data_IF_380034988373
#
_entry.id   IF_380034988373
#
_cell.length_a   1.000
_cell.length_b   1.000
_cell.length_c   1.000
_cell.angle_alpha   90.00
_cell.angle_beta   90.00
_cell.angle_gamma   90.00
#
_symmetry.space_group_name_H-M   'P 1'
#
loop_
_entity.id
_entity.type
_entity.pdbx_description
1 polymer ?
#
# COMPACT_ATOMS: atom_id res chain seq x y z
N UNK A 1 -0.62 -19.63 12.76
CA UNK A 1 0.11 -18.87 11.48
C UNK A 1 -1.01 -17.17 11.64
N UNK A 2 -0.25 -16.08 11.60
CA UNK A 2 -1.07 -14.78 10.77
C UNK A 2 -1.77 -14.91 9.76
N UNK A 3 -2.37 -14.45 9.43
CA UNK A 3 -3.69 -14.02 8.04
C UNK A 3 -3.48 -13.14 7.91
N UNK A 4 -2.96 -12.56 6.62
CA UNK A 4 -4.01 -11.16 6.27
C UNK A 4 -4.71 -11.32 5.05
N UNK A 5 -5.72 -10.71 4.78
CA UNK A 5 -6.64 -10.03 3.64
C UNK A 5 -6.10 -9.34 2.68
N UNK A 6 -5.70 -9.17 1.86
CA UNK A 6 -5.09 -8.21 0.60
C UNK A 6 -6.04 -8.09 -0.50
N UNK A 7 -6.01 -7.25 -0.80
CA UNK A 7 -7.25 -6.56 -0.96
C UNK A 7 -6.56 -5.55 -2.49
N UNK A 8 -6.28 -5.56 -3.55
CA UNK A 8 -5.25 -5.21 -4.69
C UNK A 8 -5.44 -6.35 -5.94
N UNK A 9 -5.09 -5.08 -6.84
CA UNK A 9 -4.98 -6.35 -8.26
C UNK A 9 -3.67 -7.10 -8.22
N UNK A 10 -4.08 -8.32 -9.64
CA UNK A 10 -2.77 -8.74 -10.02
C UNK A 10 -2.75 -8.35 -10.93
N UNK A 11 -1.36 -7.56 -11.58
CA UNK A 11 -0.52 -7.57 -12.80
C UNK A 11 0.45 -8.57 -12.99
N UNK A 12 0.31 -9.34 -14.36
CA UNK A 12 0.68 -10.27 -14.89
C UNK A 12 2.52 -10.05 -14.64
N UNK A 13 2.71 -8.76 -15.17
CA UNK A 13 4.23 -8.50 -15.98
C UNK A 13 4.65 -7.00 -15.26
N UNK A 14 5.32 -6.81 -14.32
CA UNK A 14 5.86 -5.91 -13.25
C UNK A 14 5.80 -6.63 -12.13
N UNK A 15 6.84 -5.97 -10.99
CA UNK A 15 6.36 -6.44 -9.51
C UNK A 15 5.60 -5.23 -8.64
N UNK A 16 3.93 -5.20 -8.90
CA UNK A 16 3.34 -4.58 -8.49
C UNK A 16 2.44 -5.06 -7.75
N UNK A 17 1.27 -4.67 -6.74
CA UNK A 17 0.29 -5.00 -6.09
C UNK A 17 -0.11 -6.36 -5.67
N UNK A 18 -0.85 -7.68 -5.86
CA UNK A 18 -0.60 -8.91 -5.51
C UNK A 18 0.75 -9.37 -5.66
N UNK A 19 1.50 -9.78 -6.77
CA UNK A 19 2.48 -10.21 -7.36
C UNK A 19 3.79 -9.71 -6.52
N UNK A 20 3.63 -8.23 -5.65
CA UNK A 20 4.91 -7.60 -4.90
C UNK A 20 4.13 -8.54 -3.05
N UNK A 21 2.81 -8.20 -2.82
CA UNK A 21 2.40 -7.92 -1.83
C UNK A 21 2.33 -9.78 -1.16
N UNK A 22 2.00 -11.24 -1.80
CA UNK A 22 2.39 -12.14 -1.51
C UNK A 22 3.28 -12.67 -1.58
N UNK A 23 4.78 -12.25 -1.88
CA UNK A 23 5.45 -13.29 -1.75
C UNK A 23 6.47 -12.08 -0.48
N UNK A 24 6.23 -11.08 -0.51
CA UNK A 24 6.82 -10.21 0.66
C UNK A 24 6.44 -10.62 2.27
N UNK A 25 4.76 -11.08 2.24
CA UNK A 25 4.13 -11.34 3.05
C UNK A 25 4.00 -12.41 4.03
N UNK A 26 4.42 -13.33 2.44
CA UNK A 26 4.53 -15.19 2.72
C UNK A 26 6.03 -15.28 3.37
N UNK A 27 7.00 -14.85 2.99
CA UNK A 27 8.18 -14.09 3.50
C UNK A 27 8.56 -14.34 5.08
N UNK A 28 7.58 -13.49 5.22
CA UNK A 28 7.83 -13.25 7.19
C UNK A 28 6.60 -14.12 7.55
N UNK A 29 6.15 -15.19 7.14
CA UNK A 29 5.44 -16.31 7.69
C UNK A 29 3.81 -16.41 7.68
N UNK A 30 3.10 -15.31 7.22
CA UNK A 30 1.64 -14.65 7.04
C UNK A 30 1.28 -15.12 5.73
N UNK A 31 -0.07 -16.19 6.50
CA UNK A 31 -0.56 -16.15 5.30
C UNK A 31 -1.37 -15.12 4.79
N UNK A 32 -1.23 -14.77 3.28
CA UNK A 32 -1.48 -14.08 2.37
C UNK A 32 -3.23 -14.95 2.08
N UNK A 33 -4.46 -13.87 2.09
CA UNK A 33 -5.73 -14.37 1.91
C UNK A 33 -5.91 -13.16 0.37
N UNK A 34 -5.61 -13.69 -0.94
CA UNK A 34 -6.08 -12.27 -1.88
C UNK A 34 -7.48 -12.05 -1.94
N UNK A 35 -7.51 -10.92 -2.19
CA UNK A 35 -9.18 -10.19 -2.95
C UNK A 35 -8.76 -9.72 -3.65
N UNK A 36 -9.22 -10.40 -4.98
CA UNK A 36 -8.61 -10.13 -6.10
C UNK A 36 -9.74 -8.94 -6.71
N UNK A 37 -8.92 -7.36 -6.65
CA UNK A 37 -10.07 -6.73 -7.68
C UNK A 37 -10.26 -6.27 -9.08
N UNK A 38 -9.01 -6.55 -9.68
CA UNK A 38 -8.79 -7.07 -11.48
C UNK A 38 -7.72 -7.57 -11.49
N UNK A 39 -7.40 -8.06 -12.64
CA UNK A 39 -5.96 -8.91 -13.37
C UNK A 39 -6.06 -8.00 -14.51
N UNK A 40 -4.92 -7.80 -14.48
CA UNK A 40 -4.18 -7.31 -15.90
C UNK A 40 -3.04 -8.02 -16.26
N UNK A 41 -2.85 -7.71 -17.73
CA UNK A 41 -1.49 -8.41 -18.04
C UNK A 41 -0.51 -8.03 -18.27
N UNK A 42 0.06 -6.77 -17.68
CA UNK A 42 1.16 -5.96 -17.06
C UNK A 42 0.30 -4.93 -16.34
N UNK A 43 1.36 -3.97 -15.54
CA UNK A 43 1.03 -2.86 -14.58
C UNK A 43 1.00 -1.90 -15.79
N UNK A 44 -0.13 -0.64 -15.29
CA UNK A 44 -0.24 0.20 -16.20
C UNK A 44 -0.04 0.63 -16.70
N UNK A 45 1.44 1.11 -16.27
CA UNK A 45 2.66 2.39 -17.35
C UNK A 45 3.36 2.08 -18.08
N UNK A 46 2.95 0.41 -18.36
CA UNK A 46 3.30 0.40 -19.52
C UNK A 46 2.44 1.07 -21.49
N UNK A 47 3.22 0.79 -22.08
CA UNK A 47 2.33 1.50 -23.11
C UNK A 47 0.87 1.28 -23.38
N UNK A 48 0.85 0.05 -23.49
CA UNK A 48 -0.41 -1.06 -23.71
C UNK A 48 -0.96 -1.77 -22.53
N UNK A 49 -2.13 -2.02 -21.99
CA UNK A 49 -2.33 -3.37 -20.99
C UNK A 49 -3.89 -3.89 -21.55
N UNK A 50 -4.07 -5.28 -20.84
CA UNK A 50 -5.26 -5.65 -21.03
C UNK A 50 -6.30 -5.53 -19.53
N UNK A 51 -7.06 -5.66 -19.32
CA UNK A 51 -7.25 -5.88 -18.20
C UNK A 51 -9.14 -6.85 -17.61
N UNK A 52 -9.56 -7.32 -17.14
CA UNK A 52 -10.46 -8.01 -16.76
C UNK A 52 -10.84 -7.24 -15.19
N UNK A 53 -11.84 -6.86 -15.24
CA UNK A 53 -12.76 -6.53 -14.12
C UNK A 53 -13.16 -7.49 -13.20
N UNK A 54 -12.81 -7.39 -11.90
CA UNK A 54 -13.62 -8.60 -10.77
C UNK A 54 -14.76 -7.90 -10.14
N UNK A 55 -15.02 -6.47 -10.33
CA UNK A 55 -16.12 -5.75 -9.27
C UNK A 55 -17.59 -6.74 -8.91
N UNK A 56 -18.08 -7.58 -9.72
CA UNK A 56 -19.24 -8.24 -9.36
C UNK A 56 -18.40 -9.88 -8.75
N UNK A 57 -17.32 -10.03 -8.81
CA UNK A 57 -16.53 -11.01 -8.02
C UNK A 57 -16.45 -10.56 -6.53
N UNK A 58 -16.06 -9.17 -5.99
CA UNK A 58 -16.09 -8.69 -4.61
C UNK A 58 -17.41 -8.96 -3.65
N UNK A 59 -18.49 -8.92 -4.03
CA UNK A 59 -19.67 -9.53 -3.05
C UNK A 59 -19.90 -10.68 -2.60
N UNK A 60 -19.39 -11.92 -4.00
CA UNK A 60 -19.52 -13.42 -3.83
C UNK A 60 -18.12 -13.81 -2.82
N UNK A 61 -17.48 -13.24 -3.30
CA UNK A 61 -16.15 -13.54 -1.50
C UNK A 61 -16.38 -13.09 -0.72
N UNK A 62 -16.67 -11.56 -0.26
CA UNK A 62 -17.23 -11.86 1.16
C UNK A 62 -18.15 -12.88 1.88
N UNK A 63 -19.53 -12.91 0.86
CA UNK A 63 -20.33 -13.88 1.47
C UNK A 63 -19.96 -15.31 0.78
N UNK A 64 -19.18 -15.47 0.36
CA UNK A 64 -18.56 -17.07 0.83
C UNK A 64 -17.67 -17.25 2.02
N UNK A 65 -16.59 -16.20 1.94
CA UNK A 65 -15.88 -16.01 3.07
C UNK A 65 -16.67 -16.01 4.72
N UNK A 66 -17.34 -14.91 4.57
CA UNK A 66 -18.27 -15.35 5.69
C UNK A 66 -19.06 -17.00 6.06
N UNK A 67 -19.00 -17.43 5.29
CA UNK A 67 -19.67 -18.68 5.72
C UNK A 67 -18.21 -19.77 6.25
N UNK A 68 -17.04 -19.22 5.56
CA UNK A 68 -16.07 -20.05 6.72
C UNK A 68 -15.47 -19.71 7.89
N UNK A 69 -16.09 -18.32 8.04
CA UNK A 69 -16.12 -17.31 9.04
C UNK A 69 -14.33 -17.53 9.50
N UNK A 70 -13.29 -16.74 8.81
CA UNK A 70 -11.64 -16.86 8.61
C UNK A 70 -11.54 -15.73 10.13
N UNK A 71 -10.85 -15.36 10.74
CA UNK A 71 -10.44 -14.66 11.37
C UNK A 71 -9.01 -14.12 10.74
N UNK A 72 -8.74 -12.49 10.44
CA UNK A 72 -7.92 -12.19 10.05
C UNK A 72 -6.93 -11.53 10.96
N UNK A 73 -5.92 -11.65 11.17
CA UNK A 73 -4.68 -10.68 11.82
C UNK A 73 -4.89 -8.95 11.07
N UNK A 74 -4.76 -9.21 10.14
CA UNK A 74 -4.57 -8.22 9.21
C UNK A 74 -5.32 -7.71 8.04
N UNK A 75 -5.54 -6.85 7.41
CA UNK A 75 -6.46 -6.53 6.24
C UNK A 75 -5.76 -5.37 5.73
N UNK A 76 -4.82 -5.71 4.49
CA UNK A 76 -4.40 -4.65 3.32
C UNK A 76 -5.02 -4.05 2.05
N UNK A 77 -5.29 -2.73 2.18
CA UNK A 77 -6.22 -2.25 0.52
C UNK A 77 -5.00 -1.52 -0.03
N UNK A 78 -5.59 -1.97 -1.17
CA UNK A 78 -4.18 -0.95 -2.34
C UNK A 78 -5.27 -0.17 -3.57
N UNK A 79 -4.67 -0.79 -5.09
CA UNK A 79 -5.50 -0.30 -6.08
C UNK A 79 -6.80 -0.98 -5.63
N UNK A 80 -7.80 -0.18 -6.15
CA UNK A 80 -9.24 -0.28 -6.58
C UNK A 80 -9.70 0.17 -8.22
N UNK A 81 -10.26 -0.70 -9.01
CA UNK A 81 -10.37 -0.13 -10.39
C UNK A 81 -11.62 0.37 -10.53
N UNK A 82 -12.73 1.43 -9.87
CA UNK A 82 -13.48 1.43 -9.83
C UNK A 82 -14.67 1.95 -8.81
N UNK A 83 -15.44 2.88 -8.22
CA UNK A 83 -15.93 3.60 -7.54
C UNK A 83 -16.84 2.38 -6.75
N UNK A 84 -17.62 1.95 -7.79
CA UNK A 84 -18.36 0.50 -7.37
C UNK A 84 -17.34 -0.07 -5.92
N UNK A 85 -16.30 -0.59 -6.54
CA UNK A 85 -15.52 -1.45 -5.38
C UNK A 85 -15.20 -0.80 -4.08
N UNK A 86 -14.83 0.03 -4.31
CA UNK A 86 -14.96 0.89 -2.51
C UNK A 86 -15.99 0.85 -1.82
N UNK A 87 -17.36 0.45 -1.70
CA UNK A 87 -18.33 -0.33 -1.43
C UNK A 87 -18.31 -1.33 -1.21
N UNK A 88 -18.09 -2.42 -2.23
CA UNK A 88 -17.70 -3.63 -1.41
C UNK A 88 -16.92 -3.96 -0.83
N UNK A 89 -15.49 -2.97 -1.16
CA UNK A 89 -14.40 -3.04 0.20
C UNK A 89 -14.68 -2.94 1.50
N UNK A 90 -15.29 -1.65 1.59
CA UNK A 90 -15.43 -1.17 2.83
C UNK A 90 -16.75 -2.60 3.66
N UNK A 91 -17.39 -3.35 2.75
CA UNK A 91 -18.93 -4.41 3.70
C UNK A 91 -17.89 -5.29 3.89
N UNK A 92 -16.59 -5.80 3.08
CA UNK A 92 -15.82 -6.24 3.45
C UNK A 92 -15.30 -6.35 4.73
N UNK A 93 -14.25 -5.37 4.88
CA UNK A 93 -13.41 -4.67 6.18
C UNK A 93 -14.74 -4.41 7.03
N UNK A 94 -15.98 -4.59 7.20
CA UNK A 94 -17.08 -4.42 8.17
C UNK A 94 -17.22 -5.71 8.96
N UNK A 95 -17.15 -6.81 7.81
CA UNK A 95 -17.73 -7.93 8.01
C UNK A 95 -16.80 -8.36 8.74
N UNK A 96 -15.39 -8.50 8.30
CA UNK A 96 -14.22 -8.85 8.36
C UNK A 96 -13.44 -8.44 9.30
N UNK A 97 -13.17 -7.25 9.65
CA UNK A 97 -12.16 -6.18 10.95
C UNK A 97 -13.13 -6.81 12.47
N UNK A 98 -12.10 -7.43 12.66
CA UNK A 98 -12.90 -7.52 14.49
C UNK A 98 -11.38 -6.14 15.29
N UNK A 99 -11.40 -6.86 16.48
CA UNK A 99 -11.08 -5.61 17.68
C UNK A 99 -9.25 -5.45 17.10
N UNK A 100 -8.93 -6.89 17.26
CA UNK A 100 -7.56 -7.44 17.03
C UNK A 100 -6.96 -7.51 15.16
N UNK A 101 -7.65 -6.75 14.99
CA UNK A 101 -7.36 -6.60 13.00
C UNK A 101 -7.15 -5.62 12.93
N UNK A 102 -5.95 -5.57 12.39
CA UNK A 102 -4.96 -4.35 11.60
C UNK A 102 -5.87 -3.89 10.19
N UNK A 103 -6.12 -3.02 10.36
CA UNK A 103 -6.52 -2.40 8.88
C UNK A 103 -5.09 -1.33 8.34
N UNK A 104 -4.43 -2.06 7.31
CA UNK A 104 -3.31 -0.77 6.90
C UNK A 104 -4.24 -0.31 5.33
N UNK A 105 -4.31 1.01 4.93
CA UNK A 105 -5.07 0.99 3.90
C UNK A 105 -3.59 2.49 3.00
N UNK A 106 -3.32 1.48 2.17
CA UNK A 106 -2.76 2.18 0.95
C UNK A 106 -3.57 3.22 0.38
N UNK A 107 -3.37 4.70 -0.09
CA UNK A 107 -4.69 5.23 -0.18
C UNK A 107 -4.40 5.63 -1.79
N UNK A 108 -3.78 4.57 -2.48
CA UNK A 108 -3.34 4.69 -4.05
C UNK A 108 -4.27 5.70 -4.84
N UNK A 109 -4.17 6.91 -5.04
CA UNK A 109 -5.18 7.30 -5.89
C UNK A 109 -4.11 8.86 -6.59
N UNK A 110 -3.18 9.12 -6.44
CA UNK A 110 -2.69 10.29 -6.99
C UNK A 110 -1.05 10.39 -6.57
N UNK A 111 -0.16 10.82 -7.22
CA UNK A 111 1.15 11.07 -7.11
C UNK A 111 1.93 12.53 -7.89
N UNK A 112 3.19 12.82 -7.56
CA UNK A 112 3.56 13.92 -8.65
C UNK A 112 2.55 15.60 -7.74
N UNK A 113 2.23 15.60 -7.14
CA UNK A 113 0.81 16.32 -7.17
C UNK A 113 -0.42 16.06 -7.87
N UNK A 114 -0.66 15.80 -9.04
CA UNK A 114 -1.65 15.43 -9.69
C UNK A 114 -2.62 13.77 -8.67
N UNK A 115 -3.60 13.75 -9.22
CA UNK A 115 -4.39 12.80 -9.26
C UNK A 115 -4.28 11.86 -10.36
N UNK A 116 -4.46 10.49 -10.49
CA UNK A 116 -4.20 9.83 -11.35
C UNK A 116 -5.59 10.14 -12.16
N UNK A 117 -5.57 10.16 -13.34
CA UNK A 117 -6.06 10.04 -14.71
C UNK A 117 -7.38 9.14 -15.05
N UNK A 118 -6.90 7.90 -14.46
CA UNK A 118 -8.19 7.35 -14.23
C UNK A 118 -8.91 7.37 -13.18
N UNK A 119 -8.48 8.35 -12.23
CA UNK A 119 -10.04 8.34 -10.49
C UNK A 119 -10.66 9.48 -11.25
N UNK A 120 -11.83 9.35 -10.56
CA UNK A 120 -12.85 9.73 -10.40
C UNK A 120 -13.45 10.63 -9.16
N UNK A 121 -13.90 11.58 -9.23
CA UNK A 121 -14.42 12.18 -7.82
C UNK A 121 -14.80 11.24 -7.16
N UNK A 122 -15.27 10.67 -7.88
CA UNK A 122 -16.45 9.32 -6.67
C UNK A 122 -15.38 8.51 -5.88
N UNK A 123 -14.10 8.21 -6.75
CA UNK A 123 -13.30 7.25 -6.34
C UNK A 123 -12.65 7.90 -5.30
N UNK A 124 -12.23 9.00 -5.28
CA UNK A 124 -11.72 9.96 -4.58
C UNK A 124 -12.20 10.04 -2.69
N UNK A 125 -13.32 10.17 -3.09
CA UNK A 125 -14.32 10.35 -2.02
C UNK A 125 -14.52 8.91 -1.45
N UNK A 126 -14.16 7.61 -2.46
CA UNK A 126 -14.00 6.38 -1.88
C UNK A 126 -13.01 5.89 -0.91
N UNK A 127 -11.97 6.66 -1.54
CA UNK A 127 -10.50 6.34 -1.03
C UNK A 127 -10.09 6.88 0.70
N UNK A 128 -10.82 8.12 0.46
CA UNK A 128 -11.29 8.88 2.06
C UNK A 128 -11.89 8.32 2.85
N UNK A 129 -12.97 7.78 2.44
CA UNK A 129 -13.83 6.49 3.18
C UNK A 129 -13.27 5.35 3.51
N UNK A 130 -12.25 4.77 2.49
CA UNK A 130 -11.51 3.74 3.57
C UNK A 130 -10.69 4.03 4.75
N UNK A 131 -10.00 5.19 4.27
CA UNK A 131 -8.62 5.79 4.96
C UNK A 131 -9.37 5.97 6.99
N UNK A 132 -10.60 6.71 6.67
CA UNK A 132 -11.30 6.70 7.90
C UNK A 132 -11.70 5.62 8.54
N UNK A 133 -11.78 4.65 8.14
CA UNK A 133 -11.89 3.38 8.81
C UNK A 133 -10.73 2.41 9.02
N UNK A 134 -9.10 2.92 8.63
CA UNK A 134 -8.02 2.63 8.99
C UNK A 134 -7.40 2.45 10.62
N UNK A 135 -6.53 1.83 10.44
CA UNK A 135 -5.82 1.77 11.87
C UNK A 135 -4.43 2.47 11.57
N UNK A 136 -3.84 2.07 9.91
CA UNK A 136 -2.91 2.85 9.54
C UNK A 136 -2.61 3.08 8.04
N UNK A 137 -2.28 4.27 7.67
CA UNK A 137 -2.22 4.58 6.22
C UNK A 137 -1.16 5.14 5.92
N UNK A 138 -0.38 4.42 4.35
CA UNK A 138 0.49 4.81 3.39
C UNK A 138 0.65 6.14 2.78
N UNK A 139 0.35 7.16 2.86
CA UNK A 139 -0.06 7.91 1.41
C UNK A 139 1.48 8.57 1.55
N UNK A 140 1.24 8.81 -0.15
CA UNK A 140 2.65 9.59 -0.25
C UNK A 140 2.21 11.31 -0.44
N UNK A 141 3.04 12.05 -0.79
CA UNK A 141 2.75 13.50 -0.23
C UNK A 141 1.56 13.68 -1.17
N UNK A 142 1.75 13.42 -1.94
CA UNK A 142 -0.02 14.23 -2.77
C UNK A 142 -1.09 13.75 -2.09
N UNK A 143 -1.03 12.48 -2.05
CA UNK A 143 -2.50 11.51 -1.30
C UNK A 143 -2.22 12.14 0.51
N UNK A 144 -1.61 12.65 1.37
CA UNK A 144 -1.88 13.41 2.24
C UNK A 144 -2.55 14.52 2.66
N UNK A 145 -1.85 15.70 1.36
CA UNK A 145 -2.51 16.87 0.90
C UNK A 145 -3.81 16.37 0.85
N UNK A 146 -4.27 15.46 0.32
CA UNK A 146 -5.52 15.66 -0.66
C UNK A 146 -6.71 14.71 0.68
N UNK A 147 -6.01 14.31 1.48
CA UNK A 147 -6.64 13.72 2.82
C UNK A 147 -6.83 14.24 3.87
N UNK A 148 -5.52 15.44 4.17
CA UNK A 148 -5.69 16.16 5.13
C UNK A 148 -6.36 17.44 4.81
N UNK A 149 -5.98 17.85 3.32
CA UNK A 149 -6.51 19.54 3.04
C UNK A 149 -5.57 20.19 3.53
N UNK A 150 -4.15 19.70 3.97
CA UNK A 150 -3.03 20.28 4.58
C UNK A 150 -1.78 20.47 3.60
N UNK A 151 -1.04 22.04 3.51
CA UNK A 151 0.33 21.34 2.58
C UNK A 151 1.29 20.72 3.08
N UNK A 152 1.47 21.85 4.58
CA UNK A 152 2.89 21.13 5.06
C UNK A 152 2.14 19.22 5.90
N UNK A 153 3.60 18.72 5.69
CA UNK A 153 3.48 17.58 6.27
C UNK A 153 3.38 16.78 7.56
N UNK A 154 3.67 17.54 8.78
CA UNK A 154 3.13 17.70 9.96
C UNK A 154 2.25 17.88 10.05
N UNK A 155 1.69 19.00 9.73
CA UNK A 155 -0.34 19.09 10.07
C UNK A 155 -1.06 18.72 9.24
N UNK A 156 -0.48 18.40 8.27
CA UNK A 156 -1.75 16.84 7.55
C UNK A 156 -1.06 15.71 8.63
N UNK A 157 -0.38 15.03 8.67
CA UNK A 157 -0.06 13.79 9.95
C UNK A 157 -1.10 14.00 10.85
N UNK A 158 -0.53 14.83 11.41
CA UNK A 158 -1.09 15.46 12.48
C UNK A 158 -2.61 15.20 12.59
N UNK A 159 -3.20 16.13 11.89
CA UNK A 159 -4.80 16.01 11.51
C UNK A 159 -5.24 14.63 10.64
N UNK A 160 -4.60 13.74 10.49
CA UNK A 160 -5.03 12.30 10.39
C UNK A 160 -5.22 11.95 11.62
N UNK A 161 -4.55 11.48 12.12
CA UNK A 161 -4.33 11.49 13.22
C UNK A 161 -5.12 11.47 14.64
N UNK A 162 -5.87 13.10 14.36
CA UNK A 162 -6.85 13.62 15.06
C UNK A 162 -8.33 13.07 14.81
N UNK A 163 -8.78 12.44 13.55
CA UNK A 163 -9.24 11.57 12.92
C UNK A 163 -9.80 10.45 13.22
N UNK A 164 -8.95 10.37 14.03
CA UNK A 164 -9.06 8.61 14.42
C UNK A 164 -7.99 7.54 14.11
N UNK A 165 -7.23 7.96 13.09
CA UNK A 165 -5.63 7.24 12.47
C UNK A 165 -4.97 6.83 13.59
N UNK A 166 -4.48 5.87 13.66
CA UNK A 166 -3.71 5.05 14.84
C UNK A 166 -1.95 5.57 14.68
N UNK A 167 -1.69 5.89 13.08
CA UNK A 167 -0.28 5.44 12.53
C UNK A 167 -0.65 6.30 11.01
N UNK A 168 0.22 6.92 10.47
CA UNK A 168 0.61 7.99 9.69
C UNK A 168 1.60 8.05 9.01
N UNK A 169 2.11 7.14 7.85
CA UNK A 169 3.53 6.72 7.32
C UNK A 169 3.29 7.52 6.06
N UNK A 170 4.11 8.59 5.69
CA UNK A 170 3.96 9.53 4.69
C UNK A 170 5.53 9.07 3.76
N UNK A 171 5.06 8.37 2.82
CA UNK A 171 5.70 7.74 2.43
C UNK A 171 6.56 8.65 0.84
N UNK A 172 8.06 8.15 0.24
CA UNK A 172 8.57 8.83 -0.80
C UNK A 172 8.36 10.63 -1.15
N UNK A 173 8.89 11.20 0.07
CA UNK A 173 9.09 12.80 0.32
C UNK A 173 10.93 12.68 -0.14
N UNK A 174 10.67 13.13 -1.51
CA UNK A 174 11.92 13.59 -2.01
C UNK A 174 12.60 14.80 -1.57
N UNK A 175 13.42 15.16 -0.86
CA UNK A 175 14.19 15.98 -0.60
C UNK A 175 15.81 16.33 -1.08
N UNK A 176 16.11 16.90 -2.12
CA UNK A 176 17.44 16.90 -2.38
C UNK A 176 17.79 15.50 -2.93
N UNK A 177 18.76 15.35 -2.90
CA UNK A 177 19.79 13.53 -2.93
C UNK A 177 19.20 12.61 -1.98
N UNK A 178 17.75 13.23 -0.92
CA UNK A 178 17.32 12.17 -0.39
C UNK A 178 16.21 11.71 -0.30
N UNK A 179 15.43 10.79 -0.23
CA UNK A 179 13.84 10.13 -0.05
C UNK A 179 13.56 9.88 1.42
N UNK A 180 12.91 10.37 1.55
CA UNK A 180 11.99 10.24 3.12
C UNK A 180 11.01 9.59 3.37
N UNK A 181 10.35 8.91 4.70
CA UNK A 181 9.52 8.52 5.01
C UNK A 181 9.08 8.89 6.38
N UNK A 182 8.17 9.59 6.72
CA UNK A 182 7.05 10.34 7.99
C UNK A 182 6.90 9.38 8.74
N UNK A 183 6.91 9.13 10.11
CA UNK A 183 6.11 8.17 10.54
C UNK A 183 5.52 9.31 11.92
N UNK A 184 4.04 9.17 11.74
CA UNK A 184 3.21 9.80 13.00
C UNK A 184 2.72 8.88 13.63
N UNK A 185 2.73 8.86 14.84
CA UNK A 185 2.43 7.59 15.69
C UNK A 185 2.35 8.07 17.09
N UNK A 186 1.60 7.63 18.15
CA UNK A 186 0.83 8.30 19.47
C UNK A 186 2.06 9.52 19.80
N UNK A 187 1.56 10.55 18.69
CA UNK A 187 2.33 11.91 18.97
C UNK A 187 3.54 12.09 19.22
N UNK A 188 4.36 10.82 18.28
CA UNK A 188 5.60 11.22 18.14
C UNK A 188 5.83 11.17 16.80
N UNK A 189 6.60 12.32 15.96
CA UNK A 189 6.76 12.16 14.39
C UNK A 189 8.77 11.56 14.57
N UNK A 190 8.61 10.79 13.45
CA UNK A 190 9.51 10.51 13.32
C UNK A 190 10.15 10.31 11.29
N UNK A 191 11.48 10.34 11.02
CA UNK A 191 11.78 10.62 9.63
C UNK A 191 13.10 9.90 9.75
N UNK A 192 12.69 8.60 8.24
CA UNK A 192 13.89 7.70 7.94
C UNK A 192 13.66 8.08 6.60
N UNK A 193 15.27 8.24 6.25
CA UNK A 193 15.35 8.59 5.08
C UNK A 193 16.93 7.78 4.09
N UNK A 194 16.80 7.55 3.05
CA UNK A 194 17.63 7.15 2.08
C UNK A 194 18.14 7.87 1.38
N UNK A 195 19.27 7.22 0.29
CA UNK A 195 19.65 7.63 -0.69
C UNK A 195 18.20 7.90 -1.60
N UNK A 196 18.13 9.06 -2.60
CA UNK A 196 17.81 8.64 -3.34
C UNK A 196 17.93 8.51 -5.10
N UNK A 197 18.18 7.14 -5.30
CA UNK A 197 18.26 6.54 -6.32
C UNK A 197 17.16 6.81 -7.49
N UNK A 198 17.79 7.62 -8.48
CA UNK A 198 17.15 8.18 -9.44
C UNK A 198 17.04 7.26 -10.69
N UNK A 199 16.06 6.72 -10.79
CA UNK A 199 15.78 6.02 -12.15
C UNK A 199 16.34 7.10 -13.11
N UNK A 200 17.77 6.34 -13.99
CA UNK A 200 18.79 7.30 -14.79
C UNK A 200 18.01 7.39 -16.45
N UNK A 201 16.83 6.72 -16.85
CA UNK A 201 16.10 7.01 -17.92
C UNK A 201 15.08 8.14 -17.73
N UNK A 202 13.88 7.92 -17.13
CA UNK A 202 12.66 8.55 -16.56
C UNK A 202 12.58 9.27 -15.28
N UNK A 203 13.30 9.43 -14.63
CA UNK A 203 13.35 10.69 -13.35
C UNK A 203 12.37 9.83 -12.71
N UNK A 204 11.79 9.02 -11.65
CA UNK A 204 11.50 9.17 -10.51
C UNK A 204 11.10 7.93 -9.83
N UNK A 205 9.94 7.71 -8.93
CA UNK A 205 10.18 6.51 -8.45
C UNK A 205 10.03 5.11 -9.30
N UNK A 206 10.07 3.98 -8.52
CA UNK A 206 9.84 2.97 -9.27
C UNK A 206 8.42 2.07 -9.27
N UNK A 207 7.93 1.66 -10.02
CA UNK A 207 6.80 0.72 -9.98
C UNK A 207 6.57 -0.35 -8.70
N UNK A 208 5.39 -0.55 -8.08
CA UNK A 208 5.42 -1.65 -6.92
C UNK A 208 5.80 -1.46 -5.34
N UNK A 209 6.70 -0.18 -5.59
CA UNK A 209 7.52 0.24 -4.27
C UNK A 209 6.86 0.80 -3.28
N UNK A 210 5.39 1.07 -3.47
CA UNK A 210 4.57 1.35 -2.27
C UNK A 210 3.66 -0.27 -1.77
N UNK A 211 3.13 -1.11 -3.24
CA UNK A 211 2.66 -1.95 -2.24
C UNK A 211 4.12 -2.93 -1.45
N UNK A 212 5.52 -3.01 -2.08
CA UNK A 212 6.31 -4.00 -1.10
C UNK A 212 6.41 -2.93 0.18
N UNK A 213 6.70 -1.97 0.54
CA UNK A 213 6.15 -1.04 1.55
C UNK A 213 5.16 -1.53 2.37
N UNK A 214 3.93 -1.31 1.99
CA UNK A 214 2.94 -1.26 2.39
C UNK A 214 3.18 -3.20 3.25
N UNK A 215 3.11 -3.98 2.49
CA UNK A 215 3.15 -4.96 2.83
C UNK A 215 4.27 -5.57 3.62
N UNK A 216 5.16 -5.02 3.51
CA UNK A 216 6.48 -5.21 4.82
C UNK A 216 5.79 -4.85 5.99
N UNK A 217 5.61 -3.58 5.78
CA UNK A 217 5.27 -2.99 7.22
C UNK A 217 4.26 -3.96 8.04
N UNK A 218 3.51 -3.84 7.35
CA UNK A 218 2.06 -4.46 7.63
C UNK A 218 2.32 -5.94 8.41
N UNK A 219 3.27 -6.22 7.84
CA UNK A 219 3.90 -7.91 7.96
C UNK A 219 4.53 -7.77 9.62
N UNK A 220 5.45 -6.87 9.43
CA UNK A 220 6.59 -6.49 10.59
C UNK A 220 5.56 -6.39 11.59
N UNK A 221 4.45 -5.30 11.68
CA UNK A 221 3.65 -4.89 12.69
C UNK A 221 3.01 -5.99 13.40
N UNK A 222 2.65 -7.47 12.10
CA UNK A 222 1.86 -8.37 12.56
C UNK A 222 2.66 -9.77 13.05
N UNK A 223 4.04 -9.26 13.19
CA UNK A 223 4.96 -10.48 13.97
C UNK A 223 5.62 -9.76 14.92
N UNK A 224 4.59 -8.24 15.17
CA UNK A 224 5.21 -7.92 16.81
C UNK A 224 6.36 -6.40 16.55
N UNK A 225 6.59 -6.43 15.62
CA UNK A 225 7.70 -4.80 15.41
C UNK A 225 6.41 -3.25 15.57
N UNK A 226 7.28 -2.95 16.73
CA UNK A 226 6.98 -1.76 16.88
C UNK A 226 6.54 -1.11 14.96
N UNK A 227 5.75 0.24 14.78
CA UNK A 227 5.53 0.80 13.77
C UNK A 227 6.76 1.71 13.46
N UNK A 228 7.58 1.78 14.20
CA UNK A 228 8.54 3.10 13.78
C UNK A 228 10.29 1.99 13.34
N UNK A 229 10.03 0.62 14.27
CA UNK A 229 11.27 -0.42 13.61
C UNK A 229 10.10 -1.04 12.26
N UNK A 230 9.24 -1.22 12.34
CA UNK A 230 9.04 -1.84 10.85
C UNK A 230 9.05 -1.02 9.60
N UNK A 231 8.90 -0.04 9.37
CA UNK A 231 9.45 1.06 8.84
C UNK A 231 10.60 1.74 8.35
N UNK A 232 11.55 1.69 9.81
CA UNK A 232 13.00 1.47 8.80
C UNK A 232 13.18 0.13 8.63
N UNK A 233 13.35 -0.85 8.80
CA UNK A 233 13.41 -2.38 7.93
C UNK A 233 13.00 -2.31 7.00
N UNK A 234 11.25 -1.71 6.70
CA UNK A 234 11.02 -1.39 4.99
C UNK A 234 12.17 -0.42 4.23
N UNK A 235 12.59 0.88 4.84
CA UNK A 235 13.44 1.70 4.08
C UNK A 235 14.91 0.99 3.90
N UNK A 236 15.30 0.31 4.86
CA UNK A 236 16.42 -0.58 4.53
C UNK A 236 16.21 -1.69 3.41
N UNK A 237 15.22 -2.57 3.44
CA UNK A 237 15.21 -3.81 2.65
C UNK A 237 14.50 -3.09 1.24
N UNK A 238 14.00 -1.68 1.17
CA UNK A 238 13.52 -1.45 -0.40
C UNK A 238 15.13 -0.38 -1.00
N UNK A 239 15.50 0.39 0.13
CA UNK A 239 17.38 0.61 0.01
C UNK A 239 17.85 -0.36 -0.73
N UNK A 240 17.80 -1.02 -0.20
CA UNK A 240 19.08 -2.35 -0.45
C UNK A 240 18.69 -3.16 -2.05
N UNK A 241 17.40 -3.45 -2.55
CA UNK A 241 16.60 -4.04 -3.54
C UNK A 241 16.71 -3.34 -4.66
N UNK A 242 16.31 -1.59 -4.43
CA UNK A 242 17.03 -0.82 -5.63
C UNK A 242 18.84 -0.53 -6.17
N UNK A 243 19.11 -0.73 -5.08
CA UNK A 243 20.33 -0.58 -5.06
C UNK A 243 21.16 -2.15 -6.00
N UNK A 244 20.11 -2.79 -5.97
CA UNK A 244 21.03 -4.23 -6.42
C UNK A 244 20.09 -4.12 -7.66
N UNK A 245 19.08 -3.62 -8.20
CA UNK A 245 18.41 -3.50 -9.15
C UNK A 245 19.33 -3.25 -10.54
N UNK A 246 19.04 -3.92 -11.89
CA UNK A 246 19.43 -3.33 -12.81
C UNK A 246 18.08 -3.22 -14.01
N UNK A 247 17.67 -1.82 -13.28
CA UNK A 247 16.08 -2.06 -13.81
C UNK A 247 16.21 -0.58 -15.04
N UNK A 248 15.32 -1.32 -16.02
CA UNK A 248 15.98 -0.69 -17.37
C UNK A 248 14.39 0.29 -17.86
N UNK A 249 13.12 -0.48 -17.34
CA UNK A 249 12.32 0.10 -17.39
C UNK A 249 11.45 0.54 -15.77
N UNK A 250 11.39 1.87 -14.93
CA UNK A 250 10.52 1.50 -13.97
C UNK A 250 9.38 0.75 -13.88
N UNK A 251 8.46 0.67 -14.89
CA UNK A 251 7.42 -0.39 -14.59
C UNK A 251 7.62 -1.76 -14.92
N UNK A 252 8.88 -2.49 -14.64
CA UNK A 252 9.60 -3.47 -14.65
C UNK A 252 9.39 -3.92 -12.59
N UNK A 253 9.67 -2.93 -12.14
CA UNK A 253 9.46 -2.62 -10.71
C UNK A 253 11.22 -3.11 -10.19
N UNK A 254 11.16 -3.33 -8.87
CA UNK A 254 12.37 -3.84 -7.99
C UNK A 254 12.74 -5.38 -8.02
N UNK A 255 13.90 -5.44 -7.97
CA UNK A 255 14.31 -6.92 -7.89
C UNK A 255 14.64 -7.01 -5.97
N UNK A 256 13.11 -7.35 -5.72
CA UNK A 256 13.32 -7.52 -3.78
C UNK A 256 13.25 -9.18 -3.56
N UNK A 257 13.17 -9.87 -4.78
CA UNK A 257 13.08 -11.67 -4.36
C UNK A 257 14.48 -11.88 -4.03
N UNK A 258 15.72 -11.69 -4.22
CA UNK A 258 17.09 -12.08 -3.72
C UNK A 258 16.97 -12.01 -2.10
N UNK A 259 15.97 -10.41 -1.39
CA UNK A 259 16.52 -10.07 -0.45
C UNK A 259 15.37 -10.86 0.89
N UNK A 260 14.27 -11.90 -0.05
CA UNK A 260 13.11 -12.28 0.84
C UNK A 260 13.59 -13.38 1.93
N UNK A 261 14.90 -13.56 1.68
CA UNK A 261 15.29 -14.71 2.84
C UNK A 261 15.94 -14.17 3.78
N UNK A 262 15.65 -12.81 4.16
CA UNK A 262 16.39 -11.69 4.97
C UNK A 262 15.56 -11.54 5.65
N UNK A 263 13.50 -11.54 5.81
CA UNK A 263 12.94 -11.05 6.23
C UNK A 263 12.06 -11.71 6.95
#
# INVERSE_FOLDING_TARGET
>A
MKKCAVINDISGFGKCSLTASIPVMSAMGIQVNPVVTGVFTNQTGYESFQSADLTDMLPAVTREWSRLAPHFDGILTGFLLCAKQYAHVIDFIDTFKQEDTLLLVDPVMADNGEIYATYTPEMVEGVKKLCAKADIITPNLTELRILSGEEDIFSGGEKMLQRGIKSVIVTGVVEGEEISNYVFHNGTAKKYKTEFIKNAKEGGSFSGTGDIFSSFVLGKILNGFSVFEAVEQAVEFIGKAIKSSDIKNRNDGIDFEPFLKNI
#
